data_IF_415772543474
#
_entry.id   IF_415772543474
#
_cell.length_a   1.000
_cell.length_b   1.000
_cell.length_c   1.000
_cell.angle_alpha   90.00
_cell.angle_beta   90.00
_cell.angle_gamma   90.00
#
_symmetry.space_group_name_H-M   'P 1'
#
loop_
_entity.id
_entity.type
_entity.pdbx_description
1 polymer ?
#
# COMPACT_ATOMS: atom_id res chain seq x y z
N UNK A 1 -1.95 3.61 6.88
CA UNK A 1 -0.83 3.57 5.93
C UNK A 1 -0.61 2.00 6.71
N UNK A 2 -0.15 1.63 5.41
CA UNK A 2 0.66 -0.03 5.40
C UNK A 2 1.34 0.05 4.86
N UNK A 3 2.81 -0.65 5.24
CA UNK A 3 4.04 -0.51 4.54
C UNK A 3 4.58 -2.32 5.35
N UNK A 4 5.29 -3.06 4.38
CA UNK A 4 6.38 -3.76 4.19
C UNK A 4 7.83 -3.50 4.99
N UNK A 5 8.21 -2.90 5.55
CA UNK A 5 9.42 -2.39 6.24
C UNK A 5 9.86 -3.46 7.34
N UNK A 6 11.01 -4.29 6.86
CA UNK A 6 11.63 -5.16 8.18
C UNK A 6 11.02 -6.50 8.27
N UNK A 7 10.27 -6.72 6.92
CA UNK A 7 9.64 -8.21 6.80
C UNK A 7 11.03 -9.04 5.78
N UNK A 8 11.72 -9.68 5.97
CA UNK A 8 12.46 -10.54 5.28
C UNK A 8 12.37 -11.64 3.99
N UNK A 9 11.70 -10.50 2.96
CA UNK A 9 10.86 -11.23 1.63
C UNK A 9 11.10 -12.16 1.07
N UNK A 10 12.03 -13.29 1.21
CA UNK A 10 12.36 -14.54 0.30
C UNK A 10 11.49 -15.38 1.12
N UNK A 11 11.07 -15.49 2.09
CA UNK A 11 10.65 -17.32 3.12
C UNK A 11 8.94 -16.86 3.59
N UNK A 12 8.46 -15.51 3.63
CA UNK A 12 7.07 -15.35 4.10
C UNK A 12 5.99 -14.69 3.46
N UNK A 13 6.27 -14.83 2.37
CA UNK A 13 5.64 -14.42 1.24
C UNK A 13 3.84 -13.98 1.37
N UNK A 14 3.47 -15.07 1.69
CA UNK A 14 2.08 -15.65 1.57
C UNK A 14 1.22 -15.13 2.23
N UNK A 15 1.95 -15.40 3.49
CA UNK A 15 1.20 -15.51 5.03
C UNK A 15 1.10 -13.62 5.31
N UNK A 16 1.99 -12.77 4.76
CA UNK A 16 2.39 -11.28 5.26
C UNK A 16 1.20 -10.64 4.37
N UNK A 17 1.10 -11.47 2.85
CA UNK A 17 0.26 -10.95 2.06
C UNK A 17 -1.28 -11.24 2.14
N UNK A 18 -1.66 -11.79 2.53
CA UNK A 18 -3.00 -12.46 3.52
C UNK A 18 -2.93 -11.71 5.04
N UNK A 19 -2.80 -11.37 5.52
CA UNK A 19 -2.29 -10.69 6.46
C UNK A 19 -2.63 -8.70 6.06
N UNK A 20 -1.50 -8.59 5.44
CA UNK A 20 -1.91 -7.66 4.32
C UNK A 20 -3.13 -6.60 4.23
N UNK A 21 -3.68 -8.13 3.23
CA UNK A 21 -5.17 -7.97 3.20
C UNK A 21 -6.31 -8.18 4.07
N UNK A 22 -6.09 -8.51 5.41
CA UNK A 22 -6.66 -8.71 6.27
C UNK A 22 -6.91 -7.75 7.41
N UNK A 23 -5.59 -6.47 7.29
CA UNK A 23 -5.71 -5.39 7.80
C UNK A 23 -5.88 -4.26 7.10
N UNK A 24 -5.67 -4.77 5.67
CA UNK A 24 -6.46 -3.29 4.93
C UNK A 24 -7.75 -3.31 5.02
N UNK A 25 -8.62 -4.35 5.04
CA UNK A 25 -10.34 -4.86 5.44
C UNK A 25 -10.53 -4.33 6.61
N UNK A 26 -9.47 -4.12 7.47
CA UNK A 26 -10.18 -3.96 9.15
C UNK A 26 -9.97 -2.42 9.48
N UNK A 27 -9.25 -1.50 8.59
CA UNK A 27 -9.00 -0.21 8.77
C UNK A 27 -9.73 0.21 7.66
N UNK A 28 -10.73 -0.49 7.17
CA UNK A 28 -11.72 0.01 6.17
C UNK A 28 -12.80 0.11 7.08
N UNK A 29 -12.99 -1.21 7.44
CA UNK A 29 -14.52 -1.57 8.59
C UNK A 29 -14.53 -0.62 9.99
N UNK A 30 -13.07 -0.23 10.11
CA UNK A 30 -13.04 0.72 11.69
C UNK A 30 -13.77 2.29 10.91
N UNK A 31 -13.65 2.39 9.55
CA UNK A 31 -14.37 3.33 9.39
C UNK A 31 -13.08 4.56 8.49
N UNK A 32 -11.93 4.25 7.87
CA UNK A 32 -11.16 4.71 7.07
C UNK A 32 -11.74 5.20 5.90
N UNK A 33 -11.27 6.51 5.69
CA UNK A 33 -11.91 6.98 4.42
C UNK A 33 -10.96 7.10 2.80
N UNK A 34 -9.98 6.26 3.24
CA UNK A 34 -8.75 6.29 2.09
C UNK A 34 -7.79 4.98 2.92
N UNK A 35 -6.78 4.43 2.29
CA UNK A 35 -5.81 3.77 2.16
C UNK A 35 -4.56 4.23 1.90
N UNK A 36 -3.34 4.54 2.03
CA UNK A 36 -1.82 4.66 1.96
C UNK A 36 -1.55 3.59 1.52
N UNK A 37 -0.51 2.53 0.58
CA UNK A 37 0.04 1.62 -0.03
C UNK A 37 1.78 2.23 0.44
N UNK A 38 2.55 1.94 0.89
CA UNK A 38 3.38 2.48 0.98
C UNK A 38 4.61 1.35 1.07
N UNK A 39 5.87 0.86 -0.46
CA UNK A 39 6.10 0.22 -0.44
C UNK A 39 6.02 -0.98 -0.88
N UNK A 40 4.78 -1.72 -1.16
CA UNK A 40 4.02 -2.49 -1.70
C UNK A 40 4.48 -3.26 -2.57
N UNK A 41 4.55 -4.60 -2.82
CA UNK A 41 4.92 -5.19 -4.53
C UNK A 41 3.59 -4.78 -5.44
N UNK A 42 4.21 -4.74 -6.57
CA UNK A 42 2.60 -4.28 -7.16
C UNK A 42 1.65 -4.97 -7.73
N UNK A 43 1.87 -6.05 -7.75
CA UNK A 43 0.68 -7.16 -7.33
C UNK A 43 -0.17 -7.61 -6.58
N UNK A 44 0.57 -7.45 -5.00
CA UNK A 44 -0.34 -7.41 -3.98
C UNK A 44 -0.77 -5.80 -3.62
N UNK A 45 -0.37 -4.94 -3.84
CA UNK A 45 -0.63 -3.34 -3.89
C UNK A 45 -2.14 -3.47 -4.76
N UNK A 46 -2.30 -3.46 -6.12
CA UNK A 46 -3.19 -4.05 -7.22
C UNK A 46 -4.47 -5.19 -6.15
N UNK A 47 -3.93 -6.25 -5.75
CA UNK A 47 -4.86 -7.11 -5.10
C UNK A 47 -5.61 -6.28 -3.79
N UNK A 48 -4.54 -6.00 -3.12
CA UNK A 48 -5.48 -4.89 -2.02
C UNK A 48 -6.30 -4.18 -2.62
N UNK A 49 -6.22 -3.33 -3.86
CA UNK A 49 -7.50 -2.16 -4.56
C UNK A 49 -8.36 -2.82 -4.61
N UNK A 50 -8.32 -3.78 -5.30
CA UNK A 50 -9.91 -4.90 -5.58
C UNK A 50 -10.51 -5.30 -4.66
N UNK A 51 -9.85 -5.60 -3.53
CA UNK A 51 -10.44 -5.63 -2.36
C UNK A 51 -11.11 -4.77 -1.52
N UNK A 52 -10.82 -3.19 -1.63
CA UNK A 52 -11.16 -2.44 -1.28
C UNK A 52 -12.54 -1.57 -1.71
N UNK A 53 -13.49 -1.14 -1.44
CA UNK A 53 -14.38 -0.12 -1.37
C UNK A 53 -13.85 1.54 -1.43
N UNK A 54 -13.13 1.72 -0.55
CA UNK A 54 -12.53 3.32 -0.42
C UNK A 54 -11.05 3.09 -1.26
N UNK A 55 -10.85 4.73 -1.59
CA UNK A 55 -9.68 4.56 -2.17
C UNK A 55 -8.40 4.23 -1.80
N UNK A 56 -7.58 3.48 -2.32
CA UNK A 56 -6.22 3.30 -2.24
C UNK A 56 -5.22 4.13 -2.71
N UNK A 57 -4.42 4.65 -2.18
CA UNK A 57 -3.06 5.52 -2.67
C UNK A 57 -1.74 5.02 -2.61
N UNK A 58 -0.94 5.06 -3.21
CA UNK A 58 -0.28 4.49 -3.89
C UNK A 58 1.43 5.40 -3.76
N UNK A 59 2.91 4.88 -3.23
CA UNK A 59 3.87 5.14 -2.80
C UNK A 59 4.57 4.50 -3.18
N UNK A 60 5.27 3.82 -4.07
CA UNK A 60 6.16 3.01 -4.45
C UNK A 60 5.51 1.66 -4.17
N UNK A 61 3.97 1.67 -4.69
CA UNK A 61 3.17 0.41 -4.48
C UNK A 61 2.87 0.07 -6.10
N UNK A 62 3.57 0.53 -7.57
CA UNK A 62 2.83 0.21 -8.17
C UNK A 62 1.99 1.45 -8.68
N UNK A 63 1.41 1.06 -9.82
CA UNK A 63 0.46 1.64 -10.63
C UNK A 63 -1.16 0.91 -10.29
N UNK A 64 -1.17 0.03 -9.64
CA UNK A 64 -2.45 -0.76 -9.36
C UNK A 64 -3.79 -0.67 -8.64
N UNK A 65 -3.30 0.74 -7.48
CA UNK A 65 -3.87 1.73 -6.96
C UNK A 65 -4.74 2.63 -7.43
N UNK A 66 -5.55 3.13 -6.85
CA UNK A 66 -6.66 4.24 -7.19
C UNK A 66 -6.14 5.46 -7.48
N UNK A 67 -4.78 5.91 -6.54
CA UNK A 67 -4.40 7.16 -6.87
C UNK A 67 -2.78 6.87 -6.61
N UNK A 68 -1.80 7.80 -6.64
CA UNK A 68 -0.38 8.25 -6.06
C UNK A 68 -0.26 9.29 -5.32
N UNK A 69 0.60 9.14 -4.87
CA UNK A 69 1.37 10.71 -3.60
C UNK A 69 2.35 10.31 -3.93
N UNK A 70 3.35 11.47 -3.86
CA UNK A 70 4.72 11.14 -3.42
C UNK A 70 4.98 12.90 -2.75
N UNK A 71 6.19 12.70 -2.30
CA UNK A 71 6.64 14.09 -1.67
C UNK A 71 6.80 15.32 -2.37
N UNK A 72 6.31 16.33 -2.25
CA UNK A 72 6.41 17.43 -3.24
C UNK A 72 8.09 17.90 -3.30
N UNK A 73 8.66 17.67 -2.49
CA UNK A 73 10.37 17.91 -2.50
C UNK A 73 11.17 16.83 -3.72
N UNK A 74 10.29 15.56 -3.25
CA UNK A 74 11.04 14.37 -4.08
C UNK A 74 10.91 14.37 -5.61
N UNK A 75 9.54 14.90 -5.84
CA UNK A 75 8.84 15.25 -6.82
C UNK A 75 9.48 16.52 -7.57
N UNK A 76 10.11 17.37 -7.27
CA UNK A 76 10.32 18.59 -7.62
C UNK A 76 12.06 18.46 -7.98
N UNK A 77 12.70 17.44 -6.79
CA UNK A 77 13.94 17.46 -6.82
C UNK A 77 14.78 18.73 -5.73
N UNK A 78 13.89 18.80 -4.93
CA UNK A 78 14.54 20.65 -4.14
C UNK A 78 15.09 19.67 -2.80
N UNK A 79 15.64 18.34 -2.67
CA UNK A 79 16.13 18.05 -1.53
C UNK A 79 17.95 17.71 -2.43
N UNK A 80 18.50 18.53 -1.52
CA UNK A 80 20.12 18.48 -2.16
C UNK A 80 20.82 17.88 -1.21
#
# INVERSE_FOLDING_TARGET
MLALWGINYKVQRKEAAEQLILDAKNVEKAGAVALVLEAIPNDLAEEISKHLTIPVIGIGAGKGTDGQVLVYHDMLNYGY
#
